data_IF_933981580480
#
_entry.id   IF_933981580480
#
_cell.length_a   1.000
_cell.length_b   1.000
_cell.length_c   1.000
_cell.angle_alpha   90.00
_cell.angle_beta   90.00
_cell.angle_gamma   90.00
#
_symmetry.space_group_name_H-M   'P 1'
#
loop_
_entity.id
_entity.type
_entity.pdbx_description
1 polymer ?
#
# COMPACT_ATOMS: atom_id res chain seq x y z
N UNK A 1 -4.70 12.16 -13.25
CA UNK A 1 -3.43 12.00 -11.95
C UNK A 1 -3.18 10.61 -12.45
N UNK A 2 -2.19 9.89 -11.87
CA UNK A 2 -2.33 8.03 -12.04
C UNK A 2 -1.42 8.30 -10.67
N UNK A 3 -1.25 6.34 -11.11
CA UNK A 3 -0.95 5.26 -10.05
C UNK A 3 0.23 6.03 -9.28
N UNK A 4 1.23 6.93 -9.49
CA UNK A 4 2.27 7.66 -8.87
C UNK A 4 1.29 7.99 -8.04
N UNK A 5 0.50 9.39 -8.04
CA UNK A 5 -0.43 9.99 -7.48
C UNK A 5 -0.89 8.99 -6.27
N UNK A 6 -1.61 7.95 -6.78
CA UNK A 6 -1.84 7.13 -5.20
C UNK A 6 -0.80 6.80 -4.28
N UNK A 7 0.02 6.21 -5.07
CA UNK A 7 1.68 5.89 -4.42
C UNK A 7 1.62 6.67 -3.39
N UNK A 8 1.56 7.78 -3.82
CA UNK A 8 2.36 9.44 -3.37
C UNK A 8 1.67 9.48 -1.86
N UNK A 9 0.23 9.51 -2.10
CA UNK A 9 -0.74 9.77 -0.97
C UNK A 9 -1.03 8.85 0.01
N UNK A 10 -0.77 7.64 -0.63
CA UNK A 10 -0.42 6.80 0.45
C UNK A 10 0.59 6.78 1.24
N UNK A 11 1.74 6.75 0.86
CA UNK A 11 3.47 7.07 1.27
C UNK A 11 3.13 8.52 2.14
N UNK A 12 2.52 9.69 1.90
CA UNK A 12 2.60 10.35 2.57
C UNK A 12 1.68 10.53 3.87
N UNK A 13 0.51 10.11 3.55
CA UNK A 13 -0.26 10.32 4.41
C UNK A 13 -0.75 8.67 5.60
N UNK A 14 -0.19 7.79 4.75
CA UNK A 14 -0.74 6.29 5.36
C UNK A 14 -2.29 6.01 5.51
N UNK A 15 -3.13 6.60 4.64
CA UNK A 15 -4.06 7.10 4.20
C UNK A 15 -4.45 6.65 2.74
N UNK A 16 -5.81 5.88 2.84
CA UNK A 16 -6.15 6.06 1.00
C UNK A 16 -7.61 6.21 1.63
N UNK A 17 -8.00 7.40 0.87
CA UNK A 17 -9.31 8.38 0.55
C UNK A 17 -9.93 8.60 1.99
N UNK A 18 -9.19 8.79 2.87
CA UNK A 18 -9.72 9.08 3.89
C UNK A 18 -9.87 7.99 4.92
N UNK A 19 -9.58 6.69 4.40
CA UNK A 19 -9.47 4.96 5.30
C UNK A 19 -8.11 4.76 5.90
N UNK A 20 -8.12 4.02 6.46
CA UNK A 20 -6.31 4.30 7.28
C UNK A 20 -6.49 2.75 8.52
N UNK A 21 -5.21 2.98 9.01
CA UNK A 21 -5.61 1.76 10.05
C UNK A 21 -6.38 2.28 11.36
N UNK A 22 -6.76 1.45 12.06
CA UNK A 22 -8.38 1.86 13.12
C UNK A 22 -9.47 1.82 12.25
N UNK A 23 -9.30 2.21 11.07
CA UNK A 23 -10.95 2.38 10.62
C UNK A 23 -11.92 0.56 9.80
N UNK A 24 -13.27 1.19 9.98
CA UNK A 24 -13.65 -0.15 9.79
C UNK A 24 -13.95 -0.55 8.42
N UNK A 25 -14.34 -1.95 8.57
CA UNK A 25 -14.41 -2.63 7.44
C UNK A 25 -15.53 -1.49 6.33
N UNK A 26 -16.67 -0.95 6.88
CA UNK A 26 -17.42 -0.10 6.18
C UNK A 26 -16.77 1.01 5.64
N UNK A 27 -15.93 1.81 6.52
CA UNK A 27 -15.17 2.90 6.20
C UNK A 27 -14.56 2.63 4.87
N UNK A 28 -13.37 1.51 4.69
CA UNK A 28 -13.01 0.85 3.89
C UNK A 28 -13.85 0.71 2.48
N UNK A 29 -14.74 0.01 2.70
CA UNK A 29 -15.72 -0.28 1.74
C UNK A 29 -16.39 1.59 0.85
N UNK A 30 -16.87 2.58 2.02
CA UNK A 30 -17.27 3.77 1.54
C UNK A 30 -15.92 4.16 0.60
N UNK A 31 -14.77 3.96 1.27
CA UNK A 31 -13.48 4.73 0.45
C UNK A 31 -13.33 4.07 -0.81
N UNK A 32 -13.02 2.90 -1.21
CA UNK A 32 -13.10 2.17 -2.39
C UNK A 32 -14.44 1.85 -3.38
N UNK A 33 -15.51 2.17 -2.81
CA UNK A 33 -16.58 1.62 -4.00
C UNK A 33 -17.73 0.75 -4.08
N UNK A 34 -17.71 0.70 -2.59
CA UNK A 34 -18.49 0.12 -1.91
C UNK A 34 -18.64 -1.49 -1.41
N UNK A 35 -19.23 -2.21 -1.07
CA UNK A 35 -18.98 -3.97 -0.26
C UNK A 35 -19.05 -4.61 -1.16
N UNK A 36 -19.47 -4.47 -2.24
CA UNK A 36 -19.67 -5.38 -3.45
C UNK A 36 -18.22 -5.60 -4.79
N UNK A 37 -17.12 -4.96 -3.64
CA UNK A 37 -16.00 -4.94 -5.34
C UNK A 37 -15.09 -6.08 -4.19
N UNK A 38 -14.80 -5.77 -2.70
CA UNK A 38 -13.79 -6.85 -2.38
C UNK A 38 -13.85 -8.61 -2.50
N UNK A 39 -13.02 -9.28 -2.95
CA UNK A 39 -12.76 -10.52 -2.55
C UNK A 39 -12.43 -10.73 -0.79
N UNK A 40 -13.68 -11.11 0.29
CA UNK A 40 -13.63 -11.33 1.46
C UNK A 40 -13.17 -12.89 2.00
N UNK A 41 -11.95 -12.83 2.82
CA UNK A 41 -11.42 -14.05 3.31
C UNK A 41 -11.31 -13.45 4.94
N UNK A 42 -12.46 -14.48 5.62
CA UNK A 42 -12.37 -14.38 7.63
C UNK A 42 -12.00 -15.71 7.95
N UNK A 43 -11.26 -15.71 9.14
CA UNK A 43 -10.71 -16.19 9.63
C UNK A 43 -10.65 -16.26 10.90
N UNK A 44 -11.54 -16.54 11.58
CA UNK A 44 -11.73 -16.12 13.42
C UNK A 44 -11.66 -14.71 13.47
N UNK A 45 -10.49 -14.39 13.93
CA UNK A 45 -10.68 -13.01 14.20
C UNK A 45 -9.73 -11.80 13.79
N UNK A 46 -9.50 -12.70 12.61
CA UNK A 46 -8.83 -11.99 11.04
C UNK A 46 -9.71 -12.01 10.00
N UNK A 47 -9.77 -10.72 8.99
CA UNK A 47 -10.46 -10.75 8.51
C UNK A 47 -9.71 -9.84 7.15
N UNK A 48 -9.27 -10.75 5.64
CA UNK A 48 -8.83 -9.66 4.75
C UNK A 48 -10.19 -9.67 3.93
N UNK A 49 -9.36 -8.18 3.06
CA UNK A 49 -10.81 -7.59 1.90
C UNK A 49 -9.82 -7.43 0.98
N UNK A 50 -9.80 -7.88 -0.11
CA UNK A 50 -8.54 -7.59 -1.29
C UNK A 50 -9.74 -6.66 -2.47
N UNK A 51 -9.27 -5.49 -2.34
CA UNK A 51 -10.03 -4.69 -3.42
C UNK A 51 -9.28 -4.64 -4.61
N UNK A 52 -8.19 -5.77 -5.15
CA UNK A 52 -7.36 -5.66 -6.44
C UNK A 52 -6.17 -5.32 -6.16
N UNK A 53 -5.93 -3.69 -6.18
CA UNK A 53 -4.96 -2.81 -6.27
C UNK A 53 -4.73 -2.45 -4.81
N UNK A 54 -5.34 -3.13 -4.06
CA UNK A 54 -5.73 -2.10 -2.03
C UNK A 54 -5.97 -3.58 -1.61
N UNK A 55 -5.26 -3.96 -0.28
CA UNK A 55 -5.19 -5.02 0.77
C UNK A 55 -5.89 -4.45 1.61
N UNK A 56 -6.38 -4.86 2.44
CA UNK A 56 -6.65 -4.68 3.96
C UNK A 56 -7.33 -5.42 4.73
N UNK A 57 -6.12 -6.01 6.11
CA UNK A 57 -6.49 -6.31 6.75
C UNK A 57 -7.37 -6.79 8.42
N UNK A 58 -8.29 -7.02 8.97
CA UNK A 58 -8.91 -6.30 10.00
C UNK A 58 -8.90 -7.47 10.92
N UNK A 59 -8.18 -7.32 12.66
CA UNK A 59 -8.60 -7.60 13.58
C UNK A 59 -9.92 -7.15 14.23
N UNK A 60 -10.73 -8.51 14.68
CA UNK A 60 -11.66 -7.87 15.64
C UNK A 60 -11.43 -8.19 16.90
N UNK A 61 -11.91 -7.24 17.83
CA UNK A 61 -11.96 -6.87 18.78
C UNK A 61 -12.92 -7.03 19.76
N UNK A 62 -13.28 -7.75 20.86
CA UNK A 62 -14.66 -7.59 20.60
C UNK A 62 -15.99 -7.81 19.90
N UNK A 63 -16.58 -7.17 19.72
CA UNK A 63 -17.72 -7.12 18.79
C UNK A 63 -17.48 -6.47 17.19
N UNK A 64 -16.09 -5.79 17.60
CA UNK A 64 -15.72 -4.72 16.57
C UNK A 64 -14.43 -5.04 15.38
N UNK A 65 -14.62 -4.92 14.13
CA UNK A 65 -13.28 -5.26 13.24
C UNK A 65 -12.88 -3.88 13.27
N UNK A 66 -11.51 -3.79 12.85
CA UNK A 66 -10.79 -2.46 13.26
C UNK A 66 -9.37 -2.90 12.19
N UNK A 67 -9.21 -1.89 11.08
CA UNK A 67 -8.13 -2.16 10.39
C UNK A 67 -6.56 -2.08 10.71
N UNK A 68 -5.45 -3.04 10.26
CA UNK A 68 -4.52 -3.42 11.36
C UNK A 68 -3.61 -3.35 10.31
N UNK A 69 -3.48 -3.78 9.20
CA UNK A 69 -3.03 -3.50 7.75
C UNK A 69 -3.50 -2.98 6.66
N UNK A 70 -2.82 -2.31 5.51
CA UNK A 70 -3.60 -1.62 4.71
C UNK A 70 -2.15 -1.50 3.51
N UNK A 71 -2.01 -2.00 2.62
CA UNK A 71 -1.33 -1.69 1.50
C UNK A 71 -1.62 -1.83 -0.17
N UNK A 72 -1.19 -1.22 -1.03
CA UNK A 72 -0.82 -0.57 -2.22
C UNK A 72 -0.24 -2.02 -2.98
N UNK A 73 -0.57 -2.38 -3.78
CA UNK A 73 0.27 -3.73 -4.74
C UNK A 73 0.48 -2.92 -5.92
N UNK A 74 1.28 -2.24 -6.14
CA UNK A 74 1.68 -1.81 -7.27
C UNK A 74 1.50 -2.61 -8.64
N UNK A 75 2.68 -3.74 -8.21
CA UNK A 75 3.06 -4.65 -9.09
C UNK A 75 1.73 -5.56 -9.67
N UNK A 76 0.75 -5.46 -8.87
CA UNK A 76 -0.41 -6.22 -9.82
C UNK A 76 -1.12 -5.18 -11.03
N UNK A 77 -0.70 -4.36 -11.38
CA UNK A 77 -0.81 -3.49 -11.99
C UNK A 77 0.16 -4.17 -13.52
N UNK A 78 0.97 -4.71 -13.61
CA UNK A 78 1.52 -5.34 -14.53
C UNK A 78 1.06 -6.93 -14.95
N UNK A 79 0.20 -6.84 -15.49
CA UNK A 79 -0.43 -8.07 -16.25
C UNK A 79 -1.98 -7.83 -16.20
N UNK A 80 -2.70 -8.85 -16.74
CA UNK A 80 -4.14 -8.76 -17.12
C UNK A 80 -5.18 -8.41 -16.13
N UNK A 81 -4.36 -8.34 -14.68
CA UNK A 81 -5.09 -7.65 -13.17
C UNK A 81 -5.22 -6.28 -13.61
N UNK A 82 -4.95 -5.44 -14.40
CA UNK A 82 -4.66 -4.03 -14.57
C UNK A 82 -6.22 -3.56 -14.35
N UNK A 83 -7.14 -4.88 -14.32
CA UNK A 83 -8.83 -4.65 -14.60
C UNK A 83 -9.43 -4.28 -12.71
N UNK A 84 -8.51 -4.60 -12.14
CA UNK A 84 -8.95 -4.78 -10.26
C UNK A 84 -8.99 -2.99 -9.88
N UNK A 85 -8.99 -2.23 -10.23
CA UNK A 85 -8.89 -0.68 -9.73
C UNK A 85 -9.96 -0.34 -8.94
N UNK A 86 -10.03 -0.18 -7.34
CA UNK A 86 -11.19 0.31 -7.18
C UNK A 86 -12.35 1.46 -7.63
N UNK A 87 -13.28 1.49 -8.19
CA UNK A 87 -14.41 2.69 -8.51
C UNK A 87 -13.96 4.36 -8.14
N UNK A 88 -13.57 4.41 -7.00
CA UNK A 88 -12.93 5.27 -6.13
C UNK A 88 -11.77 5.87 -6.23
N UNK A 89 -10.70 4.79 -6.59
CA UNK A 89 -9.53 5.30 -7.12
C UNK A 89 -9.56 5.65 -8.44
N UNK A 90 -9.95 4.40 -9.40
CA UNK A 90 -10.31 5.41 -10.68
C UNK A 90 -10.79 7.00 -11.13
N UNK A 91 -12.33 6.96 -10.09
CA UNK A 91 -12.13 8.05 -10.14
C UNK A 91 -11.55 9.73 -9.66
N UNK A 92 -10.65 9.56 -8.69
CA UNK A 92 -10.10 9.92 -7.87
C UNK A 92 -8.88 10.30 -9.01
N UNK A 93 -8.43 9.50 -8.77
CA UNK A 93 -6.55 9.23 -9.56
C UNK A 93 -6.78 9.40 -10.81
N UNK A 94 -8.27 8.74 -11.71
CA UNK A 94 -8.13 8.74 -12.88
C UNK A 94 -6.99 7.36 -13.65
N UNK A 95 -6.73 7.14 -15.03
CA UNK A 95 -6.23 5.75 -15.63
C UNK A 95 -4.42 5.78 -14.80
N UNK A 96 -4.57 4.57 -14.47
CA UNK A 96 -3.76 3.98 -13.48
C UNK A 96 -2.71 3.20 -14.39
N UNK A 97 -1.31 3.80 -14.51
CA UNK A 97 -0.35 3.22 -15.61
C UNK A 97 0.15 1.95 -14.94
N UNK A 98 0.64 1.26 -15.94
CA UNK A 98 0.86 -0.59 -15.74
C UNK A 98 2.04 -0.60 -14.43
N UNK A 99 3.16 0.48 -14.13
CA UNK A 99 3.95 0.58 -13.55
C UNK A 99 4.30 1.86 -13.11
N UNK A 100 4.75 2.04 -11.53
CA UNK A 100 4.95 3.26 -10.67
C UNK A 100 6.72 3.17 -10.38
N UNK A 101 7.37 4.11 -11.07
CA UNK A 101 8.64 3.88 -10.54
C UNK A 101 8.74 4.56 -9.12
N UNK A 102 9.71 4.09 -8.20
CA UNK A 102 10.07 4.55 -7.25
C UNK A 102 10.77 5.99 -7.32
N UNK A 103 11.56 6.14 -8.33
CA UNK A 103 12.48 7.31 -8.37
C UNK A 103 11.55 8.80 -8.63
N UNK A 104 10.06 8.24 -9.31
CA UNK A 104 9.22 9.46 -9.45
C UNK A 104 8.49 10.10 -7.89
N UNK A 105 8.15 9.28 -7.57
CA UNK A 105 7.35 9.08 -5.84
C UNK A 105 8.56 9.44 -4.89
N UNK A 106 9.45 9.55 -5.06
CA UNK A 106 10.78 9.19 -4.26
C UNK A 106 10.56 10.79 -4.68
N UNK A 107 11.22 11.20 -5.34
CA UNK A 107 11.56 12.62 -5.83
C UNK A 107 9.91 13.58 -5.35
N UNK A 108 9.09 13.07 -5.81
CA UNK A 108 7.84 13.90 -4.93
C UNK A 108 7.68 14.46 -3.49
N UNK A 109 7.91 12.84 -3.48
CA UNK A 109 7.77 12.71 -1.35
C UNK A 109 8.35 13.54 -0.42
N UNK A 110 9.82 14.02 -1.38
CA UNK A 110 10.99 14.83 -1.09
C UNK A 110 10.57 16.16 -0.70
N UNK A 111 10.09 16.08 -1.77
CA UNK A 111 9.97 18.09 -2.40
C UNK A 111 8.76 17.79 -1.85
N UNK A 112 7.96 17.16 -0.94
CA UNK A 112 6.77 17.77 -0.10
C UNK A 112 7.33 18.00 1.47
N UNK A 113 8.37 17.44 1.60
CA UNK A 113 9.42 17.41 3.15
C UNK A 113 9.26 16.08 3.98
N UNK A 114 9.05 14.74 2.54
CA UNK A 114 9.06 13.88 3.41
C UNK A 114 10.38 13.17 4.14
N UNK A 115 10.16 12.47 4.72
CA UNK A 115 11.68 11.34 5.21
C UNK A 115 11.26 10.11 4.66
N UNK A 116 12.95 9.75 4.22
CA UNK A 116 12.88 8.45 3.86
C UNK A 116 14.27 7.86 4.75
N UNK A 117 14.20 6.37 5.21
CA UNK A 117 14.78 5.78 5.26
C UNK A 117 15.01 4.39 4.70
N UNK A 118 16.65 3.98 4.30
CA UNK A 118 16.76 2.78 3.74
C UNK A 118 16.47 1.68 5.27
N UNK A 119 15.59 0.61 4.81
CA UNK A 119 16.05 -0.66 5.54
C UNK A 119 16.93 -1.41 5.20
N UNK A 120 17.64 -1.67 6.76
CA UNK A 120 18.88 -2.65 6.29
C UNK A 120 18.77 -3.66 6.15
N UNK A 121 18.23 -4.46 4.83
CA UNK A 121 17.89 -5.58 4.60
C UNK A 121 19.08 -6.87 4.59
N UNK A 122 19.08 -7.93 4.67
CA UNK A 122 19.95 -9.02 4.77
C UNK A 122 20.26 -9.36 3.28
N UNK A 123 21.23 -9.58 2.92
CA UNK A 123 21.86 -9.54 1.67
C UNK A 123 20.97 -11.04 0.51
N UNK A 124 19.82 -11.13 0.53
CA UNK A 124 19.34 -12.27 0.10
C UNK A 124 18.00 -11.82 0.06
N UNK A 125 17.46 -10.54 -0.13
CA UNK A 125 16.09 -10.16 -0.06
C UNK A 125 15.76 -9.75 -2.19
N UNK A 126 15.22 -10.35 -2.54
CA UNK A 126 14.65 -9.74 -4.07
C UNK A 126 14.48 -8.08 -3.97
N UNK A 127 13.59 -7.27 -3.24
CA UNK A 127 13.51 -6.40 -3.20
C UNK A 127 14.62 -5.19 -2.19
N UNK A 128 14.31 -4.11 -2.17
CA UNK A 128 14.76 -2.75 -1.42
C UNK A 128 13.62 -2.33 -0.62
N UNK A 129 13.97 -2.07 0.84
CA UNK A 129 12.49 -1.84 1.55
C UNK A 129 13.39 -0.22 2.25
N UNK A 130 12.05 0.70 1.96
CA UNK A 130 12.09 2.12 2.53
C UNK A 130 10.77 2.19 3.46
N UNK A 131 11.39 3.19 4.59
CA UNK A 131 10.77 3.26 5.53
C UNK A 131 10.42 5.23 5.59
N UNK A 132 8.94 5.50 5.80
CA UNK A 132 8.76 6.62 5.76
C UNK A 132 8.05 7.02 7.12
N UNK A 133 8.78 7.26 8.24
CA UNK A 133 8.76 7.45 9.73
C UNK A 133 7.18 8.79 9.89
N UNK A 134 7.15 9.29 9.46
CA UNK A 134 5.98 10.08 9.24
C UNK A 134 4.53 9.64 9.10
N UNK A 135 4.50 8.49 8.03
CA UNK A 135 3.37 7.90 7.62
C UNK A 135 3.35 6.45 8.65
N UNK A 136 4.90 5.93 8.60
CA UNK A 136 4.57 5.14 9.20
C UNK A 136 4.63 3.85 7.69
N UNK A 137 4.58 3.95 6.76
CA UNK A 137 4.52 3.20 5.71
C UNK A 137 5.76 2.64 5.15
N UNK A 138 5.92 1.26 5.12
CA UNK A 138 7.13 0.49 4.59
C UNK A 138 6.78 0.78 2.66
N UNK A 139 7.79 0.98 1.81
CA UNK A 139 7.68 0.81 0.37
C UNK A 139 8.77 -0.30 0.38
N UNK A 140 8.24 -1.60 -0.36
CA UNK A 140 8.98 -2.61 -1.27
C UNK A 140 8.78 -2.00 -2.84
N UNK A 141 10.44 -2.30 -3.08
CA UNK A 141 11.12 -1.58 -4.61
C UNK A 141 12.02 -2.94 -5.11
N UNK A 142 11.29 -3.22 -6.33
CA UNK A 142 11.40 -4.51 -7.29
C UNK A 142 13.67 -3.75 -7.71
N UNK A 143 14.15 -4.41 -7.18
CA UNK A 143 15.66 -4.31 -7.15
C UNK A 143 15.95 -3.67 -9.02
N UNK A 144 17.09 -3.29 -9.68
CA UNK A 144 17.20 -2.93 -10.83
C UNK A 144 16.98 -4.08 -11.47
N UNK A 145 16.05 -4.09 -13.08
CA UNK A 145 16.65 -4.90 -14.12
C UNK A 145 17.59 -3.83 -14.80
N UNK A 146 18.35 -4.82 -15.64
CA UNK A 146 19.11 -3.71 -16.17
C UNK A 146 18.62 -2.95 -17.38
N UNK A 147 17.30 -2.64 -17.46
CA UNK A 147 16.45 -1.53 -17.94
C UNK A 147 15.43 -0.94 -17.60
N UNK A 148 15.24 -0.67 -16.34
CA UNK A 148 14.54 -0.31 -15.69
C UNK A 148 14.88 -0.06 -14.20
N UNK A 149 14.48 2.04 -13.78
CA UNK A 149 14.52 2.23 -12.15
C UNK A 149 13.58 1.43 -11.61
N UNK A 150 14.17 0.97 -10.53
CA UNK A 150 13.54 0.18 -9.42
C UNK A 150 12.18 0.84 -9.54
N UNK A 151 10.98 -0.29 -9.42
CA UNK A 151 9.60 -0.21 -9.56
C UNK A 151 9.04 -0.30 -8.34
N UNK A 152 7.93 0.44 -7.42
CA UNK A 152 7.35 -0.06 -6.65
C UNK A 152 6.73 -1.77 -6.81
N UNK A 153 6.86 -2.19 -6.29
CA UNK A 153 6.35 -3.68 -5.66
C UNK A 153 5.07 -3.45 -5.15
N UNK A 154 5.49 -3.06 -3.53
CA UNK A 154 3.99 -2.18 -3.00
C UNK A 154 4.77 -1.57 -1.90
N UNK A 155 3.45 -0.65 -1.26
CA UNK A 155 3.62 0.27 -0.02
C UNK A 155 2.92 -0.63 0.97
N UNK A 156 3.01 -0.40 2.38
CA UNK A 156 2.64 -0.72 3.19
C UNK A 156 2.70 -0.61 4.62
N UNK A 157 1.11 -0.09 5.28
CA UNK A 157 1.24 0.03 6.76
C UNK A 157 0.85 -0.87 7.36
N UNK A 158 1.45 -0.92 8.42
CA UNK A 158 0.71 -1.95 9.61
C UNK A 158 0.97 -1.61 10.95
N UNK A 159 -0.38 -1.36 12.29
CA UNK A 159 0.07 -1.30 13.06
C UNK A 159 1.07 -1.32 14.19
N UNK A 160 2.02 -2.33 13.44
CA UNK A 160 3.49 -2.66 14.18
C UNK A 160 4.69 -2.91 13.04
N UNK A 161 4.20 -1.63 11.97
CA UNK A 161 5.58 -1.56 11.00
C UNK A 161 6.75 -1.12 11.48
N UNK A 162 7.11 -0.29 12.71
CA UNK A 162 7.75 0.31 13.46
C UNK A 162 8.74 -0.95 13.37
N UNK A 163 7.82 -2.14 14.00
CA UNK A 163 8.73 -3.55 14.32
C UNK A 163 9.78 -4.18 13.26
N UNK A 164 9.34 -3.97 11.63
CA UNK A 164 9.43 -4.53 10.67
C UNK A 164 10.61 -4.12 10.14
N UNK A 165 11.44 -2.81 11.03
CA UNK A 165 12.74 -1.99 11.01
C UNK A 165 13.88 -3.17 11.50
N UNK A 166 13.21 -4.35 12.33
CA UNK A 166 14.33 -5.22 12.49
C UNK A 166 14.15 -6.36 11.45
N UNK A 167 15.86 -6.93 11.17
CA UNK A 167 16.16 -8.11 10.61
C UNK A 167 15.65 -9.17 11.62
N UNK A 168 14.45 -10.00 11.38
CA UNK A 168 13.98 -10.90 11.56
C UNK A 168 14.89 -11.99 12.64
N UNK A 169 15.01 -12.04 13.89
CA UNK A 169 15.95 -13.04 14.48
C UNK A 169 15.96 -14.28 14.01
#
# INVERSE_FOLDING_TARGET
MSATALCIDFITSGQLLGAGLDSSPDAWDRALGGADWPLIDVRGRRMRRDYGLIEVSFEKWDKDWSCINASVHAHRLRGERALLVPPEVDATYGPIEPAVTFAEVLEETLAKGAVVELIADRDTELHSRYWFPRSEVIVSVQGPSHDAPGSIWSAGRARDAANWKRPHS
#
